data_IF_650582599771
#
_entry.id   IF_650582599771
#
_cell.length_a   1.000
_cell.length_b   1.000
_cell.length_c   1.000
_cell.angle_alpha   90.00
_cell.angle_beta   90.00
_cell.angle_gamma   90.00
#
_symmetry.space_group_name_H-M   'P 1'
#
loop_
_entity.id
_entity.type
_entity.pdbx_description
1 polymer ?
#
# COMPACT_ATOMS: atom_id res chain seq x y z
N UNK A 1 -21.94 -16.38 -13.70
CA UNK A 1 -21.29 -15.51 -13.01
C UNK A 1 -20.19 -15.67 -13.37
N UNK A 2 -19.95 -14.18 -14.72
CA UNK A 2 -18.99 -14.08 -14.89
C UNK A 2 -17.90 -13.98 -14.29
N UNK A 3 -16.69 -14.80 -14.93
CA UNK A 3 -14.70 -14.06 -13.48
C UNK A 3 -14.96 -12.56 -14.45
N UNK A 4 -14.05 -12.31 -13.17
CA UNK A 4 -13.62 -10.63 -13.63
C UNK A 4 -12.85 -10.77 -14.47
N UNK A 5 -12.71 -9.36 -15.16
CA UNK A 5 -11.80 -9.58 -16.52
C UNK A 5 -10.36 -9.78 -15.51
N UNK A 6 -9.34 -10.28 -16.58
CA UNK A 6 -7.89 -10.16 -15.91
C UNK A 6 -7.10 -8.75 -16.60
N UNK A 7 -6.72 -8.60 -15.80
CA UNK A 7 -5.80 -7.02 -16.39
C UNK A 7 -5.06 -7.39 -17.51
N UNK A 8 -5.13 -6.44 -18.13
CA UNK A 8 -4.41 -6.20 -19.47
C UNK A 8 -2.95 -5.67 -19.09
N UNK A 9 -1.86 -6.27 -19.86
CA UNK A 9 -0.24 -6.07 -19.58
C UNK A 9 -0.01 -4.12 -19.44
N UNK A 10 -1.04 -3.32 -20.04
CA UNK A 10 -0.02 -2.22 -19.82
C UNK A 10 -1.37 -1.60 -18.62
N UNK A 11 -2.10 -2.43 -18.36
CA UNK A 11 -2.84 -1.57 -16.59
C UNK A 11 -1.67 -2.07 -15.68
N UNK A 12 -1.75 -0.69 -14.77
CA UNK A 12 -1.17 -1.05 -13.73
C UNK A 12 -1.51 -1.28 -12.28
N UNK A 13 -0.93 -1.96 -11.63
CA UNK A 13 -1.59 -1.80 -10.26
C UNK A 13 -1.26 -0.93 -9.66
N UNK A 14 -1.61 -0.77 -7.98
CA UNK A 14 -0.68 0.00 -7.53
C UNK A 14 -1.03 -0.55 -6.09
N UNK A 15 0.03 0.15 -5.02
CA UNK A 15 0.31 -0.56 -3.23
C UNK A 15 0.69 0.62 -3.11
N UNK A 16 -0.62 1.16 -1.96
CA UNK A 16 -1.08 1.99 -1.20
C UNK A 16 -0.88 1.83 0.67
N UNK A 17 -0.20 2.89 1.45
CA UNK A 17 -0.38 2.76 2.80
C UNK A 17 -1.63 3.82 3.19
N UNK A 18 -2.08 3.17 4.21
CA UNK A 18 -3.02 4.36 4.46
C UNK A 18 -2.98 4.04 6.65
N UNK A 19 -2.49 5.44 6.81
CA UNK A 19 -1.92 5.27 8.47
C UNK A 19 -3.65 5.34 9.12
N UNK A 20 -3.20 4.60 9.64
CA UNK A 20 -4.70 4.43 11.07
C UNK A 20 -5.14 5.62 11.76
N UNK A 21 -6.43 5.25 11.54
CA UNK A 21 -7.14 7.03 11.41
C UNK A 21 -7.53 6.98 13.43
N UNK A 22 -7.34 8.50 13.74
CA UNK A 22 -7.84 9.43 14.45
C UNK A 22 -8.54 10.27 14.47
N UNK A 23 -9.68 9.95 14.23
CA UNK A 23 -11.10 11.19 14.31
C UNK A 23 -11.60 11.32 15.51
N UNK A 24 -12.25 12.62 15.81
CA UNK A 24 -12.68 13.16 16.90
C UNK A 24 -13.71 14.63 16.12
N UNK A 25 -15.13 15.28 16.70
CA UNK A 25 -15.34 16.47 16.69
C UNK A 25 -15.53 17.11 14.90
N UNK A 26 -15.52 15.42 14.00
CA UNK A 26 -15.06 16.38 12.30
C UNK A 26 -13.86 16.07 12.14
N UNK A 27 -12.68 16.07 13.33
CA UNK A 27 -11.36 16.44 12.74
C UNK A 27 -10.28 14.75 12.55
N UNK A 28 -9.58 14.91 12.11
CA UNK A 28 -9.15 13.78 11.10
C UNK A 28 -7.21 14.20 11.34
N UNK A 29 -6.81 13.65 12.13
CA UNK A 29 -5.31 13.72 11.88
C UNK A 29 -4.41 12.87 12.16
N UNK A 30 -4.77 11.57 12.36
CA UNK A 30 -4.55 10.27 12.03
C UNK A 30 -3.98 9.82 10.84
N UNK A 31 -4.84 9.41 9.95
CA UNK A 31 -4.97 9.07 8.27
C UNK A 31 -4.40 9.93 7.44
N UNK A 32 -3.25 9.10 6.72
CA UNK A 32 -2.57 9.88 5.82
C UNK A 32 -2.81 8.60 4.48
N UNK A 33 -2.76 8.94 4.10
CA UNK A 33 -2.40 8.54 2.13
C UNK A 33 -1.51 8.14 1.38
N UNK A 34 -0.73 7.10 1.51
CA UNK A 34 0.67 7.02 0.73
C UNK A 34 0.45 6.09 -0.57
N UNK A 35 1.25 6.79 -1.58
CA UNK A 35 0.91 5.64 -3.01
C UNK A 35 2.92 5.24 -2.61
N UNK A 36 2.89 4.29 -3.18
CA UNK A 36 4.38 3.84 -2.57
C UNK A 36 4.99 3.04 -3.86
N UNK A 37 5.68 4.19 -4.90
CA UNK A 37 6.22 3.68 -6.24
C UNK A 37 6.90 2.30 -6.02
N UNK A 38 6.71 1.57 -6.43
CA UNK A 38 6.77 0.11 -6.69
C UNK A 38 7.46 0.14 -7.92
N UNK A 39 8.08 0.07 -8.55
CA UNK A 39 9.03 -0.24 -9.87
C UNK A 39 8.56 -1.85 -10.41
N UNK A 40 8.07 -2.51 -11.11
CA UNK A 40 7.68 -3.39 -11.76
C UNK A 40 8.41 -4.60 -10.80
N UNK A 41 7.61 -5.10 -9.73
CA UNK A 41 8.95 -6.21 -9.21
C UNK A 41 7.82 -7.11 -9.82
N UNK A 42 8.68 -8.09 -10.61
CA UNK A 42 8.34 -9.67 -10.45
C UNK A 42 7.04 -9.91 -10.11
N UNK A 43 6.20 -9.77 -10.56
CA UNK A 43 5.03 -10.27 -10.05
C UNK A 43 4.64 -11.57 -10.64
N UNK A 44 5.39 -12.44 -9.81
CA UNK A 44 5.25 -14.03 -10.01
C UNK A 44 3.49 -13.80 -9.14
N UNK A 45 2.66 -15.01 -9.66
CA UNK A 45 1.29 -15.20 -10.10
C UNK A 45 0.75 -15.39 -8.32
N UNK A 46 1.70 -15.07 -7.57
CA UNK A 46 1.35 -15.48 -5.58
C UNK A 46 2.55 -14.53 -4.64
N UNK A 47 3.62 -13.69 -5.54
CA UNK A 47 4.45 -12.63 -4.70
C UNK A 47 4.79 -11.43 -5.40
N UNK A 48 4.63 -10.15 -4.85
CA UNK A 48 4.78 -8.84 -4.80
C UNK A 48 6.33 -8.65 -3.68
N UNK A 49 7.63 -8.25 -4.80
CA UNK A 49 8.52 -7.81 -3.84
C UNK A 49 8.35 -6.25 -4.40
N UNK A 50 9.22 -5.73 -3.13
CA UNK A 50 9.27 -3.90 -3.69
C UNK A 50 10.43 -3.23 -2.79
N UNK A 51 11.05 -2.16 -3.21
CA UNK A 51 11.55 -1.39 -2.29
C UNK A 51 10.59 -0.43 -2.10
N UNK A 52 10.43 0.14 -0.59
CA UNK A 52 9.87 0.82 -0.52
C UNK A 52 10.94 2.30 0.02
N UNK A 53 10.29 4.17 0.03
CA UNK A 53 11.11 4.72 -0.15
C UNK A 53 11.69 5.02 0.68
N UNK A 54 12.52 6.10 0.83
CA UNK A 54 13.47 6.66 2.29
C UNK A 54 12.20 7.38 3.09
N UNK A 55 11.95 6.54 4.02
CA UNK A 55 10.88 7.44 4.90
C UNK A 55 10.97 8.62 5.25
N UNK A 56 11.85 9.42 5.52
CA UNK A 56 12.41 10.63 5.74
C UNK A 56 11.94 11.71 4.54
N UNK A 57 12.68 11.00 3.52
CA UNK A 57 12.39 11.95 2.35
C UNK A 57 11.27 12.03 1.74
N UNK A 58 10.53 10.97 1.77
CA UNK A 58 8.89 10.84 1.22
C UNK A 58 8.48 11.52 2.54
N UNK A 59 8.47 12.32 3.56
CA UNK A 59 7.77 12.50 4.82
C UNK A 59 7.07 11.98 5.08
N UNK A 60 6.93 10.12 5.02
CA UNK A 60 6.18 9.08 5.97
C UNK A 60 6.44 9.54 7.22
N UNK A 61 5.78 9.32 8.33
CA UNK A 61 5.48 9.26 9.34
C UNK A 61 5.94 8.01 10.00
N UNK A 62 6.55 7.46 10.74
CA UNK A 62 6.60 6.16 11.73
C UNK A 62 5.41 6.11 12.52
N UNK A 63 4.95 4.96 11.66
CA UNK A 63 3.17 4.09 12.61
C UNK A 63 2.84 2.74 12.48
N UNK A 64 1.79 2.48 12.56
CA UNK A 64 1.42 1.05 11.43
C UNK A 64 0.42 2.03 10.63
N UNK A 65 0.97 1.22 9.64
CA UNK A 65 -0.52 1.39 8.76
C UNK A 65 -1.12 0.18 8.15
N UNK A 66 -2.09 0.37 7.27
CA UNK A 66 -3.13 -0.73 6.31
C UNK A 66 -2.50 -0.85 5.14
N UNK A 67 -1.79 -1.62 4.54
CA UNK A 67 -1.44 -2.04 3.07
C UNK A 67 -2.07 -2.51 2.42
N UNK A 68 -2.17 -2.14 0.80
CA UNK A 68 -2.91 -2.78 -0.04
C UNK A 68 -2.71 -3.12 -1.53
N UNK A 69 -2.60 -3.90 -1.86
CA UNK A 69 -2.89 -4.02 -3.20
C UNK A 69 -4.04 -3.38 -3.75
N UNK A 70 -3.67 -3.18 -5.08
CA UNK A 70 -5.09 -2.59 -5.77
C UNK A 70 -4.86 -3.06 -6.80
N UNK A 71 -5.34 -4.33 -8.01
CA UNK A 71 -5.39 -4.42 -8.96
C UNK A 71 -5.74 -3.49 -9.79
N UNK A 72 -5.41 -3.50 -11.20
CA UNK A 72 -6.00 -2.82 -12.46
C UNK A 72 -7.48 -2.43 -12.76
N UNK A 73 -8.28 -2.96 -12.16
CA UNK A 73 -9.83 -2.65 -12.12
C UNK A 73 -10.10 -2.04 -10.97
N UNK A 74 -9.29 -1.33 -9.73
CA UNK A 74 -8.93 -0.83 -8.87
C UNK A 74 -9.95 -1.60 -7.23
N UNK A 75 -9.95 -2.96 -7.27
CA UNK A 75 -10.48 -3.75 -6.54
C UNK A 75 -9.07 -3.62 -5.46
N UNK A 76 -9.35 -3.00 -3.85
CA UNK A 76 -8.47 -3.51 -3.17
C UNK A 76 -8.15 -4.54 -2.58
N UNK A 77 -7.29 -5.17 -2.15
CA UNK A 77 -6.86 -6.75 -1.03
C UNK A 77 -7.58 -6.52 0.01
N UNK A 78 -7.72 -7.12 0.90
CA UNK A 78 -7.44 -7.46 2.02
C UNK A 78 -6.45 -6.60 2.51
N UNK A 79 -6.61 -5.75 3.80
CA UNK A 79 -5.40 -4.67 4.29
C UNK A 79 -4.09 -5.59 4.90
N UNK A 80 -2.91 -5.73 4.79
CA UNK A 80 -1.93 -5.97 5.88
C UNK A 80 -1.22 -4.97 6.55
N UNK A 81 -1.79 -5.42 7.85
CA UNK A 81 -0.73 -4.79 9.04
C UNK A 81 0.84 -4.31 8.50
N UNK A 82 1.11 -3.06 8.49
CA UNK A 82 2.78 -3.02 8.43
C UNK A 82 3.26 -1.95 9.43
N UNK A 83 4.04 -2.01 9.93
CA UNK A 83 4.89 -1.39 10.78
C UNK A 83 6.28 -0.73 9.82
N UNK A 84 6.07 0.61 10.28
CA UNK A 84 6.88 1.80 8.96
C UNK A 84 7.18 2.38 9.81
N UNK A 85 8.59 2.36 9.85
CA UNK A 85 9.95 2.98 10.82
C UNK A 85 11.28 2.41 10.33
N UNK A 86 12.24 3.43 10.83
CA UNK A 86 13.43 3.04 10.98
C UNK A 86 14.29 1.94 11.33
N UNK A 87 13.39 1.01 12.06
CA UNK A 87 13.73 0.14 13.32
C UNK A 87 13.19 -1.02 12.45
N UNK A 88 12.05 -1.31 11.55
CA UNK A 88 11.58 -1.89 10.88
C UNK A 88 12.62 -3.66 10.46
N UNK A 89 12.21 -4.25 11.39
CA UNK A 89 12.82 -5.93 11.15
C UNK A 89 12.39 -6.52 10.05
N UNK A 90 12.72 -7.08 8.85
CA UNK A 90 12.07 -8.11 8.26
C UNK A 90 11.62 -9.23 8.55
N UNK A 91 10.56 -9.41 8.63
CA UNK A 91 9.42 -10.79 9.41
C UNK A 91 10.66 -12.10 8.92
#
# INVERSE_FOLDING_TARGET
MELPPTCDKDQKSSLVLIKLSSATHGWQNGQQFIDLPFDEVQETKNEITFLTPDAKKANIPPAYYMMFYVDCHGKPSVARMVRFDDKATTP
#
